data_IF_819078885819
#
_entry.id   IF_819078885819
#
_cell.length_a   1.000
_cell.length_b   1.000
_cell.length_c   1.000
_cell.angle_alpha   90.00
_cell.angle_beta   90.00
_cell.angle_gamma   90.00
#
_symmetry.space_group_name_H-M   'P 1'
#
loop_
_entity.id
_entity.type
_entity.pdbx_description
1 polymer ?
#
# COMPACT_ATOMS: atom_id res chain seq x y z
N UNK A 1 12.10 6.42 21.52
CA UNK A 1 13.54 7.37 21.72
C UNK A 1 12.93 7.92 22.66
N UNK A 2 14.05 8.46 24.35
CA UNK A 2 14.04 8.47 24.79
C UNK A 2 15.67 9.74 25.18
N UNK A 3 16.15 10.83 24.77
CA UNK A 3 17.28 11.43 24.70
C UNK A 3 17.37 12.04 26.01
N UNK A 4 16.63 12.51 27.24
CA UNK A 4 16.65 12.92 28.26
C UNK A 4 15.73 12.53 28.99
N UNK A 5 15.74 12.16 30.63
CA UNK A 5 14.88 12.13 31.51
C UNK A 5 13.71 13.46 31.55
N UNK A 6 14.06 14.45 31.43
CA UNK A 6 13.27 15.60 30.87
C UNK A 6 12.28 15.44 29.67
N UNK A 7 13.26 15.26 28.45
CA UNK A 7 12.57 15.04 27.19
C UNK A 7 11.66 14.49 27.00
N UNK A 8 10.28 14.49 25.53
CA UNK A 8 9.15 13.80 25.38
C UNK A 8 9.98 12.24 24.66
N UNK A 9 9.26 11.70 24.77
CA UNK A 9 9.75 10.26 24.05
C UNK A 9 9.34 10.57 22.47
N UNK A 10 9.90 10.36 21.92
CA UNK A 10 9.86 10.11 20.31
C UNK A 10 10.03 8.48 19.92
N UNK A 11 9.14 8.74 18.76
CA UNK A 11 8.41 7.45 17.92
C UNK A 11 9.05 7.71 16.69
N UNK A 12 10.28 7.92 16.22
CA UNK A 12 10.56 7.33 14.53
C UNK A 12 9.98 6.10 14.34
N UNK A 13 9.71 6.77 12.98
CA UNK A 13 9.18 5.53 12.19
C UNK A 13 10.32 4.45 11.72
N UNK A 14 11.46 4.93 11.13
CA UNK A 14 12.80 4.19 11.47
C UNK A 14 13.83 4.28 12.56
N UNK A 15 13.97 3.33 13.00
CA UNK A 15 15.60 3.95 14.06
C UNK A 15 16.29 2.89 13.51
N UNK A 16 18.09 3.24 13.10
CA UNK A 16 19.19 1.82 13.30
C UNK A 16 20.28 2.15 14.22
N UNK A 17 20.36 1.73 15.37
CA UNK A 17 21.74 1.66 16.10
C UNK A 17 22.72 0.78 16.20
N UNK A 18 23.80 1.18 16.06
CA UNK A 18 24.77 0.36 15.72
C UNK A 18 25.06 -0.78 16.75
N UNK A 19 25.84 -1.85 16.79
CA UNK A 19 26.08 -2.80 18.02
C UNK A 19 26.93 -2.02 19.29
N UNK A 20 27.69 -1.09 18.57
CA UNK A 20 28.34 -0.61 20.00
C UNK A 20 27.30 0.18 20.70
N UNK A 21 26.78 0.64 20.27
CA UNK A 21 25.26 1.27 20.86
C UNK A 21 24.24 0.82 21.39
N UNK A 22 24.44 -0.58 21.71
CA UNK A 22 23.05 -1.66 21.84
C UNK A 22 22.71 -1.04 23.54
N UNK A 23 23.82 -0.93 23.86
CA UNK A 23 23.62 -0.18 25.82
C UNK A 23 22.58 0.56 25.85
N UNK A 24 21.87 1.53 24.83
CA UNK A 24 21.10 2.26 25.25
C UNK A 24 19.68 1.55 24.66
N UNK A 25 19.27 0.08 24.54
CA UNK A 25 18.22 -0.67 23.86
C UNK A 25 18.00 -1.32 25.18
N UNK A 26 16.66 -0.81 25.93
CA UNK A 26 16.37 -1.33 27.22
C UNK A 26 14.94 -2.56 26.66
N UNK A 27 14.56 -3.06 27.16
CA UNK A 27 13.26 -3.90 26.92
C UNK A 27 11.91 -3.38 26.30
N UNK A 28 11.49 -2.31 26.39
CA UNK A 28 10.34 -1.46 26.20
C UNK A 28 10.60 -0.22 25.28
N UNK A 29 12.36 0.49 25.31
CA UNK A 29 12.41 1.89 24.53
C UNK A 29 13.90 1.47 24.31
N UNK A 30 14.31 2.53 23.40
CA UNK A 30 15.93 3.33 23.42
C UNK A 30 15.95 4.78 24.40
N UNK A 31 16.78 4.16 25.68
CA UNK A 31 16.82 5.09 26.27
C UNK A 31 18.44 5.53 25.82
N UNK A 32 18.21 6.36 24.82
CA UNK A 32 19.32 7.20 24.31
C UNK A 32 19.09 7.31 22.57
N UNK A 33 20.01 7.47 22.29
CA UNK A 33 20.07 7.87 20.63
C UNK A 33 20.05 6.97 19.74
N UNK A 34 19.38 7.22 18.67
CA UNK A 34 19.93 6.57 17.87
C UNK A 34 20.96 6.97 16.89
N UNK A 35 21.34 6.14 15.89
CA UNK A 35 22.72 6.48 15.04
C UNK A 35 21.90 7.02 13.99
N UNK A 36 20.83 6.24 13.42
CA UNK A 36 20.09 6.96 11.97
C UNK A 36 18.44 6.88 12.63
N UNK A 37 17.90 7.98 11.85
CA UNK A 37 16.39 8.14 11.78
C UNK A 37 16.06 8.56 11.19
N UNK A 38 14.71 7.93 10.43
CA UNK A 38 13.97 8.42 8.94
C UNK A 38 12.34 8.85 10.06
N UNK A 39 12.13 9.66 9.30
CA UNK A 39 10.79 10.05 9.76
C UNK A 39 9.91 10.31 7.92
N UNK A 40 8.91 9.52 7.93
CA UNK A 40 8.02 9.73 6.93
C UNK A 40 6.82 11.02 6.88
N UNK A 41 6.96 11.97 6.84
CA UNK A 41 6.28 13.01 6.74
C UNK A 41 5.10 12.96 6.04
N UNK A 42 3.78 12.95 7.00
CA UNK A 42 2.51 13.66 6.75
C UNK A 42 1.69 14.70 7.08
N UNK A 43 0.35 14.76 5.75
CA UNK A 43 -0.31 16.07 5.99
C UNK A 43 -0.17 17.16 7.34
N UNK A 44 -0.48 16.10 8.54
CA UNK A 44 -0.43 16.77 10.12
C UNK A 44 0.84 16.66 10.58
N UNK A 45 1.66 16.48 10.33
CA UNK A 45 3.01 15.97 10.77
C UNK A 45 4.14 17.27 10.23
N UNK A 46 3.76 17.83 9.23
CA UNK A 46 5.02 19.03 8.50
C UNK A 46 5.61 19.91 9.53
N UNK A 47 5.03 20.31 10.09
CA UNK A 47 5.73 21.39 11.10
C UNK A 47 6.63 20.46 12.13
N UNK A 48 5.87 19.65 12.80
CA UNK A 48 6.37 18.90 13.78
C UNK A 48 7.77 17.83 12.89
N UNK A 49 7.68 17.47 12.25
CA UNK A 49 8.91 16.86 11.81
C UNK A 49 9.90 17.40 11.19
N UNK A 50 9.81 18.43 10.28
CA UNK A 50 11.08 19.41 9.76
C UNK A 50 11.29 20.74 10.27
N UNK A 51 10.88 20.89 12.04
CA UNK A 51 11.15 21.98 12.68
C UNK A 51 11.31 21.62 13.97
N UNK A 52 10.48 20.79 14.79
CA UNK A 52 10.72 20.76 16.18
C UNK A 52 11.18 19.16 16.19
N UNK A 53 11.11 18.56 15.28
CA UNK A 53 11.89 16.88 15.60
C UNK A 53 13.19 17.13 14.92
N UNK A 54 13.85 17.98 14.00
CA UNK A 54 14.74 18.22 13.40
C UNK A 54 15.65 19.06 14.11
N UNK A 55 15.09 20.12 15.27
CA UNK A 55 15.83 20.53 16.03
C UNK A 55 16.23 19.60 17.39
N UNK A 56 15.20 18.89 17.68
CA UNK A 56 15.13 17.63 19.08
C UNK A 56 16.89 17.09 18.79
N UNK A 57 16.50 16.62 17.17
CA UNK A 57 17.83 15.18 17.22
C UNK A 57 18.90 15.48 16.70
N UNK A 58 18.98 16.94 16.24
CA UNK A 58 20.04 17.33 16.08
C UNK A 58 20.97 17.93 18.03
N UNK A 59 19.73 18.73 18.65
CA UNK A 59 20.48 18.75 19.56
C UNK A 59 20.50 17.26 20.29
N UNK A 60 19.89 16.24 20.33
CA UNK A 60 20.11 14.76 20.59
C UNK A 60 21.47 14.27 19.91
N UNK A 61 22.54 14.83 19.17
CA UNK A 61 23.73 14.44 18.64
C UNK A 61 23.06 12.98 17.79
N UNK A 62 21.84 12.99 17.39
CA UNK A 62 21.53 11.99 16.13
C UNK A 62 22.74 12.10 14.37
N UNK A 63 23.48 11.53 14.42
CA UNK A 63 24.55 11.39 13.84
C UNK A 63 23.93 11.95 12.43
N UNK A 64 22.61 11.04 11.93
CA UNK A 64 22.24 11.19 10.27
C UNK A 64 20.99 10.64 10.61
N UNK A 65 19.96 12.17 9.94
CA UNK A 65 18.53 12.10 10.05
C UNK A 65 18.17 12.49 8.51
N UNK A 66 16.96 11.46 8.05
CA UNK A 66 16.12 11.15 7.25
C UNK A 66 14.85 11.75 7.26
N UNK A 67 14.35 12.64 6.46
CA UNK A 67 13.09 12.99 6.10
C UNK A 67 12.40 13.09 4.72
N UNK A 68 11.96 11.72 4.58
CA UNK A 68 11.16 11.08 3.59
C UNK A 68 9.30 12.05 3.30
N UNK A 69 9.11 12.56 1.97
CA UNK A 69 7.62 13.50 2.21
C UNK A 69 7.02 13.00 0.63
N UNK A 70 6.38 11.98 1.37
CA UNK A 70 5.46 11.15 -0.05
C UNK A 70 4.41 12.07 -0.21
N UNK A 71 4.26 13.06 0.38
CA UNK A 71 2.74 13.58 -0.06
C UNK A 71 2.94 14.25 -2.08
N UNK A 72 1.61 14.15 -2.39
CA UNK A 72 1.70 14.77 -3.91
C UNK A 72 2.09 15.70 -4.63
N UNK A 73 1.90 16.35 -3.54
CA UNK A 73 2.83 18.16 -3.58
C UNK A 73 4.18 18.40 -3.30
N UNK A 74 4.58 17.62 -2.51
CA UNK A 74 5.71 18.25 -1.73
C UNK A 74 6.67 16.30 -2.01
N UNK A 75 6.79 15.61 -3.00
CA UNK A 75 7.88 14.55 -3.34
C UNK A 75 9.13 15.05 -2.85
N UNK A 76 9.37 14.75 -1.61
CA UNK A 76 11.50 15.19 -1.45
C UNK A 76 11.81 14.25 -0.65
N UNK A 77 12.91 13.73 -0.51
CA UNK A 77 13.75 12.79 0.38
C UNK A 77 15.12 14.06 0.62
N UNK A 78 14.43 14.41 2.08
CA UNK A 78 16.16 15.47 2.62
C UNK A 78 16.94 14.77 3.33
N UNK A 79 18.34 14.20 3.18
CA UNK A 79 19.44 13.54 4.25
C UNK A 79 19.80 14.68 4.72
N UNK A 80 20.33 14.61 6.58
CA UNK A 80 20.62 15.38 6.62
C UNK A 80 22.02 14.82 8.12
N UNK A 81 22.94 14.88 8.05
CA UNK A 81 24.23 14.57 8.87
C UNK A 81 24.92 15.72 9.67
N UNK A 82 24.99 15.09 11.02
CA UNK A 82 25.19 15.84 11.96
C UNK A 82 27.09 16.12 11.56
N UNK A 83 27.18 17.67 11.87
CA UNK A 83 29.06 17.54 12.27
C UNK A 83 29.68 17.58 13.20
N UNK A 84 30.96 18.02 13.24
CA UNK A 84 31.40 18.50 14.51
C UNK A 84 31.10 19.65 15.34
N UNK A 85 30.70 20.61 14.50
CA UNK A 85 29.62 21.19 15.62
C UNK A 85 28.48 21.19 16.26
N UNK A 86 28.17 19.75 15.88
CA UNK A 86 26.46 19.49 16.33
C UNK A 86 25.39 20.29 15.43
N UNK A 87 26.00 20.76 14.32
CA UNK A 87 24.80 21.23 13.40
C UNK A 87 24.37 19.80 12.30
N UNK A 88 23.60 19.70 11.70
CA UNK A 88 23.03 19.42 10.56
C UNK A 88 23.08 20.27 9.50
N UNK A 89 24.00 19.44 8.22
CA UNK A 89 24.56 19.79 7.16
C UNK A 89 23.79 18.82 6.16
N UNK A 90 23.14 19.57 4.97
CA UNK A 90 22.81 19.24 4.43
C UNK A 90 23.23 18.14 3.23
N UNK A 91 22.92 16.53 3.47
CA UNK A 91 23.77 15.52 2.45
C UNK A 91 23.75 15.82 0.87
N UNK A 92 24.36 16.25 -0.35
CA UNK A 92 24.26 16.50 -1.48
C UNK A 92 23.49 14.94 -2.11
N UNK A 93 22.22 15.19 -2.03
CA UNK A 93 21.33 14.18 -3.27
C UNK A 93 21.95 13.88 -4.22
N UNK A 94 22.62 12.63 -4.66
CA UNK A 94 23.08 12.16 -5.72
C UNK A 94 21.43 11.37 -6.54
N UNK A 95 21.11 12.33 -7.85
CA UNK A 95 19.86 12.30 -8.30
C UNK A 95 19.17 10.68 -8.36
N UNK A 96 19.58 9.63 -7.82
CA UNK A 96 19.06 8.69 -7.73
C UNK A 96 19.31 7.73 -6.48
N UNK A 97 20.26 7.56 -5.88
CA UNK A 97 21.05 6.68 -5.00
C UNK A 97 21.85 7.74 -4.15
N UNK A 98 21.09 7.18 -2.91
CA UNK A 98 21.68 8.13 -1.61
C UNK A 98 22.20 7.04 -0.83
N UNK A 99 23.17 7.52 -0.29
CA UNK A 99 24.09 6.19 0.88
C UNK A 99 24.33 6.52 2.25
N UNK A 100 24.01 5.57 3.20
CA UNK A 100 24.27 6.09 4.83
C UNK A 100 25.59 6.29 4.88
N UNK A 101 26.04 7.55 5.82
CA UNK A 101 26.99 7.59 5.76
C UNK A 101 27.35 6.59 7.48
N UNK A 102 26.25 6.54 7.99
CA UNK A 102 26.58 5.73 9.93
C UNK A 102 26.24 4.43 9.53
N UNK A 103 25.83 3.75 8.11
CA UNK A 103 25.42 2.39 8.20
C UNK A 103 25.87 2.35 6.76
N UNK A 104 27.33 1.45 6.67
CA UNK A 104 28.01 0.97 5.50
C UNK A 104 27.70 0.15 4.54
N UNK A 105 27.59 0.49 3.62
CA UNK A 105 26.78 -0.45 2.48
C UNK A 105 25.28 -0.35 2.37
N UNK A 106 24.62 0.37 3.61
CA UNK A 106 23.16 0.59 3.18
C UNK A 106 22.75 1.95 2.07
N UNK A 107 22.13 1.83 1.08
CA UNK A 107 21.94 2.76 0.24
C UNK A 107 19.86 2.47 -0.44
N UNK A 108 19.57 3.88 0.01
CA UNK A 108 18.14 4.32 -1.20
C UNK A 108 18.36 4.50 -2.37
N UNK A 109 17.60 3.97 -3.38
CA UNK A 109 17.17 4.44 -4.53
C UNK A 109 15.86 5.61 -4.31
N UNK A 110 16.24 6.60 -4.68
CA UNK A 110 15.21 7.85 -3.89
C UNK A 110 13.56 7.42 -4.68
N UNK A 111 14.05 7.20 -6.06
CA UNK A 111 13.10 6.86 -7.47
C UNK A 111 12.05 6.04 -6.33
N UNK A 112 12.53 4.92 -5.75
CA UNK A 112 11.71 3.73 -5.59
C UNK A 112 10.30 4.28 -4.17
N UNK A 113 10.76 5.35 -3.49
CA UNK A 113 9.93 5.81 -2.64
C UNK A 113 8.80 6.44 -3.82
N UNK A 114 8.93 7.21 -5.03
CA UNK A 114 7.87 8.02 -5.74
C UNK A 114 7.32 6.99 -6.28
N UNK A 115 8.44 5.85 -6.60
CA UNK A 115 7.44 4.95 -7.56
C UNK A 115 6.09 4.21 -7.10
N UNK A 116 5.28 4.14 -7.47
CA UNK A 116 3.99 3.50 -7.14
C UNK A 116 3.55 3.26 -8.35
N UNK A 117 4.09 2.57 -9.28
CA UNK A 117 4.01 1.54 -10.38
C UNK A 117 4.02 0.04 -9.74
N UNK A 118 2.53 0.00 -8.77
CA UNK A 118 1.74 -0.97 -8.45
C UNK A 118 1.55 -1.65 -9.87
N UNK A 119 2.76 -2.44 -9.88
CA UNK A 119 2.34 -3.71 -10.88
C UNK A 119 0.88 -4.07 -11.11
N UNK A 120 0.10 -3.94 -12.27
CA UNK A 120 -1.35 -3.84 -12.31
C UNK A 120 -0.92 -5.55 -11.92
N UNK A 121 -2.47 -6.16 -11.59
CA UNK A 121 -2.28 -7.78 -12.09
C UNK A 121 -2.35 -8.26 -12.92
N UNK A 122 -3.06 -7.22 -14.26
CA UNK A 122 -3.19 -7.57 -15.50
C UNK A 122 -1.57 -7.34 -15.83
N UNK A 123 -0.88 -6.70 -15.82
CA UNK A 123 0.05 -6.43 -16.45
C UNK A 123 1.22 -8.13 -15.98
N UNK A 124 1.35 -7.79 -14.93
CA UNK A 124 1.85 -9.44 -14.41
C UNK A 124 1.26 -10.58 -15.49
N UNK A 125 0.22 -10.29 -15.24
CA UNK A 125 -0.75 -12.05 -16.54
C UNK A 125 -0.15 -11.57 -18.04
N UNK A 126 -0.12 -10.14 -18.52
CA UNK A 126 -0.20 -9.71 -19.70
C UNK A 126 1.61 -10.45 -20.05
N UNK A 127 2.58 -10.47 -18.92
CA UNK A 127 3.92 -10.58 -19.09
C UNK A 127 4.16 -12.36 -18.93
N UNK A 128 3.59 -13.07 -17.83
CA UNK A 128 3.77 -14.17 -17.81
C UNK A 128 2.92 -14.75 -19.27
N UNK A 129 1.69 -14.33 -19.90
CA UNK A 129 1.50 -14.80 -20.91
C UNK A 129 2.14 -14.89 -22.08
N UNK A 130 2.75 -13.86 -21.87
CA UNK A 130 3.83 -13.63 -23.09
C UNK A 130 4.73 -14.65 -23.39
N UNK A 131 5.40 -14.54 -22.03
CA UNK A 131 6.60 -15.80 -21.75
C UNK A 131 5.89 -17.53 -22.27
N UNK A 132 4.46 -17.80 -21.86
CA UNK A 132 4.18 -18.78 -21.55
C UNK A 132 4.10 -19.08 -23.59
N UNK A 133 3.29 -17.89 -24.47
CA UNK A 133 3.60 -17.83 -25.28
C UNK A 133 4.79 -18.27 -26.06
N UNK A 134 5.78 -17.25 -25.76
CA UNK A 134 7.15 -17.24 -26.33
C UNK A 134 8.20 -19.01 -26.29
N UNK A 135 7.14 -19.35 -25.12
CA UNK A 135 8.30 -20.97 -24.88
C UNK A 135 7.07 -22.08 -25.04
N UNK A 136 5.98 -21.73 -25.73
CA UNK A 136 4.89 -22.60 -25.95
C UNK A 136 4.68 -23.93 -24.44
N UNK A 137 4.73 -23.20 -23.19
CA UNK A 137 4.22 -23.90 -22.16
C UNK A 137 3.09 -24.62 -21.75
N UNK A 138 1.82 -23.89 -22.86
CA UNK A 138 0.69 -23.87 -22.88
C UNK A 138 0.22 -23.66 -24.10
N UNK A 139 -1.15 -24.62 -24.46
CA UNK A 139 -1.83 -23.89 -25.38
C UNK A 139 -3.79 -24.16 -25.10
N UNK A 140 -4.08 -23.18 -25.26
CA UNK A 140 -5.19 -22.88 -25.03
C UNK A 140 -5.95 -22.84 -26.58
N UNK A 141 -7.26 -23.37 -26.50
CA UNK A 141 -7.58 -23.55 -27.78
C UNK A 141 -8.32 -21.99 -27.99
N UNK A 142 -8.09 -21.23 -28.91
CA UNK A 142 -8.91 -20.13 -29.15
C UNK A 142 -10.32 -19.83 -28.88
N UNK A 143 -11.61 -21.04 -28.90
CA UNK A 143 -12.43 -21.09 -29.00
C UNK A 143 -12.49 -20.94 -27.03
N UNK A 144 -11.93 -21.06 -26.49
CA UNK A 144 -11.56 -21.48 -24.75
C UNK A 144 -11.26 -19.98 -24.58
N UNK A 145 -10.33 -19.25 -25.74
CA UNK A 145 -10.08 -17.66 -25.54
C UNK A 145 -11.17 -16.70 -25.63
N UNK A 146 -11.65 -17.06 -26.28
CA UNK A 146 -12.89 -16.08 -26.92
C UNK A 146 -13.91 -16.17 -25.65
N UNK A 147 -14.10 -17.54 -25.35
CA UNK A 147 -15.08 -17.41 -23.79
C UNK A 147 -15.01 -16.80 -22.70
N UNK A 148 -14.00 -16.79 -22.62
CA UNK A 148 -13.22 -16.28 -21.32
C UNK A 148 -13.35 -14.40 -21.77
N UNK A 149 -13.24 -14.00 -22.89
CA UNK A 149 -12.83 -12.79 -23.31
C UNK A 149 -14.43 -12.32 -23.04
N UNK A 150 -15.74 -13.19 -23.62
CA UNK A 150 -16.87 -12.95 -22.83
C UNK A 150 -16.85 -12.32 -21.54
N UNK A 151 -16.36 -13.28 -20.63
CA UNK A 151 -16.13 -13.24 -19.33
C UNK A 151 -15.71 -12.22 -18.49
N UNK A 152 -14.41 -11.72 -19.54
CA UNK A 152 -13.75 -10.45 -19.18
C UNK A 152 -14.33 -9.20 -19.64
N UNK A 153 -15.34 -8.78 -20.56
CA UNK A 153 -15.80 -7.62 -20.34
C UNK A 153 -17.36 -7.69 -19.88
N UNK A 154 -17.86 -9.31 -19.41
CA UNK A 154 -18.85 -8.79 -18.22
C UNK A 154 -18.34 -8.58 -17.01
N UNK A 155 -17.02 -8.96 -16.09
CA UNK A 155 -16.41 -8.83 -15.47
C UNK A 155 -16.40 -6.80 -15.64
N UNK A 156 -15.96 -6.29 -16.50
CA UNK A 156 -15.81 -5.28 -16.52
C UNK A 156 -16.89 -4.24 -16.20
N UNK A 157 -17.75 -5.05 -17.43
CA UNK A 157 -19.56 -4.45 -17.21
C UNK A 157 -20.09 -4.01 -16.05
N UNK A 158 -20.12 -5.27 -14.76
CA UNK A 158 -20.17 -5.37 -13.74
C UNK A 158 -19.39 -4.01 -12.95
N UNK A 159 -17.84 -3.74 -13.03
CA UNK A 159 -17.37 -2.77 -12.48
C UNK A 159 -17.88 -1.21 -12.43
N UNK A 160 -17.83 -1.26 -14.19
CA UNK A 160 -18.79 -0.29 -14.67
C UNK A 160 -19.77 0.19 -14.09
N UNK A 161 -20.91 -0.92 -13.96
CA UNK A 161 -22.32 -0.71 -13.47
C UNK A 161 -22.17 0.15 -11.99
N UNK A 162 -20.84 -0.37 -10.91
CA UNK A 162 -20.74 -0.08 -9.66
C UNK A 162 -20.36 1.59 -9.66
N UNK A 163 -19.77 2.03 -10.83
CA UNK A 163 -18.87 3.18 -10.65
C UNK A 163 -20.13 4.29 -11.21
N UNK A 164 -20.68 3.84 -11.92
CA UNK A 164 -22.32 4.26 -12.07
C UNK A 164 -23.05 4.46 -11.00
N UNK A 165 -23.38 3.51 -10.38
CA UNK A 165 -24.41 3.21 -9.23
C UNK A 165 -23.79 4.06 -7.79
N UNK A 166 -22.57 3.64 -7.60
CA UNK A 166 -21.50 4.13 -6.44
C UNK A 166 -20.42 4.95 -6.27
N UNK A 167 -21.36 6.58 -5.95
CA UNK A 167 -20.27 7.75 -6.10
C UNK A 167 -19.25 7.71 -4.67
N UNK A 168 -19.36 6.61 -3.76
CA UNK A 168 -18.07 6.81 -3.02
C UNK A 168 -17.28 5.61 -2.76
N UNK A 169 -17.16 4.91 -4.43
CA UNK A 169 -16.32 3.82 -4.36
C UNK A 169 -14.84 4.62 -4.75
N UNK A 170 -13.89 3.92 -3.29
CA UNK A 170 -12.43 4.20 -3.30
C UNK A 170 -11.28 3.31 -3.35
N UNK A 171 -10.31 3.65 -3.57
CA UNK A 171 -9.69 2.34 -3.89
C UNK A 171 -8.80 2.05 -2.28
N UNK A 172 -8.63 3.25 -1.41
CA UNK A 172 -8.91 3.17 -0.11
C UNK A 172 -10.37 2.47 0.88
N UNK A 173 -10.02 1.49 1.86
CA UNK A 173 -10.99 1.13 2.75
C UNK A 173 -11.48 2.49 4.03
N UNK A 174 -12.17 3.18 3.24
CA UNK A 174 -12.53 4.53 4.33
C UNK A 174 -14.15 4.86 3.98
N UNK A 175 -14.99 5.71 4.54
CA UNK A 175 -16.23 5.99 4.67
C UNK A 175 -15.70 7.58 4.85
N UNK A 176 -16.70 8.13 3.50
CA UNK A 176 -16.90 9.68 2.91
C UNK A 176 -17.44 10.12 3.85
N UNK A 177 -17.31 11.29 3.88
CA UNK A 177 -18.49 12.30 4.63
C UNK A 177 -19.81 12.43 4.00
N UNK A 178 -20.94 12.13 5.32
CA UNK A 178 -22.29 11.88 5.13
C UNK A 178 -22.37 9.97 3.88
N UNK A 179 -21.14 10.02 4.15
CA UNK A 179 -21.57 8.28 3.14
C UNK A 179 -22.99 7.79 3.54
N UNK A 180 -23.67 7.55 2.59
CA UNK A 180 -24.81 6.45 2.84
C UNK A 180 -24.98 4.98 2.09
N UNK A 181 -25.56 3.93 2.78
CA UNK A 181 -25.31 2.73 2.45
C UNK A 181 -26.04 2.75 1.11
N UNK A 182 -25.42 2.01 -0.12
CA UNK A 182 -26.38 2.20 -1.50
C UNK A 182 -26.52 0.57 -1.20
N UNK A 183 -27.66 0.48 -1.74
CA UNK A 183 -28.37 -0.27 -1.69
C UNK A 183 -29.36 -0.76 -3.16
N UNK A 184 -28.85 0.10 -3.77
CA UNK A 184 -29.47 -0.09 -5.32
C UNK A 184 -28.78 -0.68 -6.43
N UNK A 185 -28.91 -0.89 -7.70
CA UNK A 185 -28.05 -1.94 -8.60
C UNK A 185 -27.76 -2.89 -7.89
N UNK A 186 -26.58 -2.87 -9.06
CA UNK A 186 -26.09 -4.40 -8.22
C UNK A 186 -26.03 -4.69 -6.68
N UNK A 187 -25.83 -3.61 -5.87
CA UNK A 187 -25.88 -4.07 -4.20
C UNK A 187 -27.47 -4.68 -3.52
N UNK A 188 -28.43 -4.61 -4.61
CA UNK A 188 -29.21 -5.72 -4.46
C UNK A 188 -28.74 -7.16 -4.61
N UNK A 189 -27.97 -7.38 -5.21
CA UNK A 189 -27.76 -9.53 -5.46
C UNK A 189 -26.44 -9.74 -4.14
N UNK A 190 -25.01 -8.33 -4.52
CA UNK A 190 -24.48 -8.93 -3.46
C UNK A 190 -23.82 -7.78 -3.29
N UNK A 191 -23.08 -7.70 -1.74
CA UNK A 191 -22.71 -6.59 -1.05
C UNK A 191 -21.60 -6.14 -1.63
N UNK A 192 -20.68 -6.91 -2.30
CA UNK A 192 -19.39 -6.72 -3.09
C UNK A 192 -19.11 -6.53 -4.68
N UNK A 193 -20.29 -6.03 -5.14
CA UNK A 193 -20.31 -6.18 -6.98
C UNK A 193 -19.54 -6.09 -7.34
N UNK A 194 -18.29 -4.83 -7.25
CA UNK A 194 -17.12 -4.28 -7.45
C UNK A 194 -16.15 -5.51 -7.20
N UNK A 195 -15.74 -6.55 -6.45
CA UNK A 195 -14.95 -7.48 -6.19
C UNK A 195 -15.35 -8.40 -6.73
N UNK A 196 -16.50 -9.07 -6.70
CA UNK A 196 -17.56 -9.45 -8.01
C UNK A 196 -17.00 -9.63 -9.20
N UNK A 197 -16.63 -8.59 -9.87
CA UNK A 197 -16.14 -8.02 -11.23
C UNK A 197 -14.85 -8.57 -11.18
N UNK A 198 -14.18 -8.23 -10.32
CA UNK A 198 -12.98 -7.89 -9.95
C UNK A 198 -12.15 -9.53 -10.49
N UNK A 199 -12.93 -10.40 -9.32
CA UNK A 199 -12.69 -11.97 -9.47
C UNK A 199 -12.70 -12.17 -10.83
N UNK A 200 -13.75 -11.83 -11.64
CA UNK A 200 -13.74 -12.64 -12.95
C UNK A 200 -13.23 -12.43 -13.64
N UNK A 201 -12.81 -10.48 -13.54
CA UNK A 201 -11.48 -10.48 -14.23
C UNK A 201 -9.98 -11.02 -14.17
N UNK A 202 -9.81 -11.19 -12.93
CA UNK A 202 -8.50 -12.20 -12.64
C UNK A 202 -8.67 -13.69 -12.79
N UNK A 203 -9.97 -14.30 -13.16
CA UNK A 203 -9.96 -15.51 -13.11
C UNK A 203 -10.08 -15.60 -14.87
N UNK A 204 -10.69 -15.20 -15.44
CA UNK A 204 -11.10 -15.26 -17.13
C UNK A 204 -9.41 -14.58 -17.44
N UNK A 205 -9.00 -13.84 -17.22
CA UNK A 205 -7.83 -12.31 -17.70
C UNK A 205 -6.63 -13.81 -18.96
N UNK A 206 -5.98 -14.50 -17.83
CA UNK A 206 -5.31 -15.59 -17.57
C UNK A 206 -5.79 -16.44 -19.46
N UNK A 207 -7.31 -17.34 -18.92
CA UNK A 207 -7.81 -17.75 -20.34
C UNK A 207 -7.52 -16.94 -21.80
N UNK A 208 -8.41 -15.85 -21.39
CA UNK A 208 -8.21 -14.93 -22.15
C UNK A 208 -6.91 -14.25 -23.34
N UNK A 209 -5.81 -14.50 -22.18
CA UNK A 209 -4.74 -13.68 -22.91
C UNK A 209 -3.95 -15.32 -23.53
N UNK A 210 -4.91 -15.88 -22.92
CA UNK A 210 -3.88 -17.96 -24.27
C UNK A 210 -3.56 -18.59 -23.38
N UNK A 211 -3.42 -18.33 -21.86
CA UNK A 211 -2.03 -18.75 -20.79
C UNK A 211 -3.21 -19.76 -19.90
N UNK A 212 -2.95 -20.93 -19.84
CA UNK A 212 -3.50 -21.66 -18.53
C UNK A 212 -2.21 -21.55 -17.05
N UNK A 213 -0.83 -21.14 -17.88
CA UNK A 213 -0.23 -21.01 -16.98
C UNK A 213 0.41 -20.14 -16.16
N UNK A 214 -0.60 -18.50 -16.38
CA UNK A 214 -0.87 -17.53 -15.77
C UNK A 214 -1.94 -17.61 -14.99
N UNK A 215 -2.96 -18.39 -14.95
CA UNK A 215 -4.04 -18.52 -14.08
C UNK A 215 -3.43 -19.58 -12.70
N UNK A 216 -2.35 -19.88 -12.22
CA UNK A 216 -2.10 -20.57 -10.68
C UNK A 216 -1.56 -18.64 -10.10
N UNK A 217 -1.54 -17.92 -10.99
CA UNK A 217 -1.12 -16.71 -10.53
C UNK A 217 -2.54 -15.75 -9.70
N UNK A 218 -3.69 -15.97 -10.38
CA UNK A 218 -4.59 -15.63 -10.26
C UNK A 218 -5.00 -16.13 -8.53
N UNK A 219 -4.54 -17.07 -8.10
CA UNK A 219 -5.39 -17.83 -7.03
C UNK A 219 -5.00 -16.91 -5.54
N UNK A 220 -3.09 -16.16 -5.77
CA UNK A 220 -3.15 -15.55 -4.38
C UNK A 220 -3.57 -13.77 -4.34
N UNK A 221 -3.82 -13.86 -5.73
CA UNK A 221 -4.70 -12.61 -5.51
C UNK A 221 -6.48 -12.66 -5.45
N UNK A 222 -6.64 -13.42 -5.74
CA UNK A 222 -7.92 -13.74 -5.54
C UNK A 222 -8.42 -14.10 -3.78
N UNK A 223 -7.28 -14.63 -3.08
CA UNK A 223 -7.09 -14.55 -1.87
C UNK A 223 -6.99 -13.06 -1.14
N UNK A 224 -6.21 -12.25 -1.76
CA UNK A 224 -5.96 -10.97 -1.41
C UNK A 224 -7.25 -10.35 -1.27
N UNK A 225 -8.22 -10.33 -2.66
CA UNK A 225 -9.84 -9.93 -2.57
C UNK A 225 -10.24 -10.16 -1.92
N UNK A 226 -10.07 -11.25 -0.79
CA UNK A 226 -11.09 -12.17 -0.42
C UNK A 226 -10.84 -11.84 1.18
N UNK A 227 -9.46 -11.41 1.70
CA UNK A 227 -8.82 -11.47 2.46
C UNK A 227 -9.85 -9.31 2.62
N UNK A 228 -9.14 -8.61 2.12
CA UNK A 228 -9.56 -7.37 1.83
C UNK A 228 -11.17 -6.92 1.61
N UNK A 229 -12.16 -8.14 1.25
CA UNK A 229 -13.59 -7.97 1.52
C UNK A 229 -14.09 -7.74 2.61
N UNK A 230 -13.01 -8.73 3.70
CA UNK A 230 -13.52 -9.21 5.05
C UNK A 230 -12.97 -7.83 5.95
N UNK A 231 -11.64 -7.29 5.89
CA UNK A 231 -11.69 -6.43 6.47
C UNK A 231 -12.57 -4.71 5.94
N UNK A 232 -12.90 -5.11 5.03
CA UNK A 232 -13.71 -3.68 4.58
C UNK A 232 -15.52 -4.30 4.73
N UNK A 233 -15.81 -5.50 5.26
CA UNK A 233 -16.94 -5.68 5.99
C UNK A 233 -16.79 -5.46 7.43
N UNK A 234 -15.85 -5.87 8.10
CA UNK A 234 -15.40 -5.29 9.39
C UNK A 234 -15.35 -3.64 9.61
N UNK A 235 -14.59 -3.26 8.66
CA UNK A 235 -14.63 -1.67 9.20
C UNK A 235 -16.05 -1.41 8.76
N UNK A 236 -16.59 -1.15 7.71
CA UNK A 236 -18.18 -0.90 7.08
C UNK A 236 -19.05 -1.80 8.19
N UNK A 237 -18.91 -2.20 9.36
CA UNK A 237 -20.01 -2.39 10.29
C UNK A 237 -19.55 -1.79 11.44
N UNK A 238 -18.28 -1.46 11.56
CA UNK A 238 -18.09 -0.66 12.73
C UNK A 238 -18.51 1.05 12.52
N UNK A 239 -18.35 1.29 11.15
CA UNK A 239 -17.48 2.91 10.90
C UNK A 239 -19.31 3.48 9.90
N UNK A 240 -19.43 2.44 9.05
CA UNK A 240 -21.00 2.72 8.26
C UNK A 240 -22.43 2.85 9.34
N UNK A 241 -22.63 3.61 9.23
CA UNK A 241 -24.53 3.38 9.38
C UNK A 241 -25.78 3.19 8.85
N UNK A 242 -26.41 1.90 8.93
CA UNK A 242 -26.88 1.43 8.44
C UNK A 242 -26.74 -0.03 7.43
N UNK A 243 -25.05 -0.26 7.43
CA UNK A 243 -24.80 -1.45 7.20
C UNK A 243 -24.86 -2.96 7.92
N UNK A 244 -24.93 -2.62 9.09
CA UNK A 244 -25.37 -4.13 9.62
C UNK A 244 -26.95 -4.27 9.37
N UNK A 245 -28.10 -3.36 9.13
CA UNK A 245 -29.28 -3.43 8.81
C UNK A 245 -29.14 -4.60 7.05
N UNK A 246 -28.49 -3.75 6.38
CA UNK A 246 -28.16 -3.79 4.75
C UNK A 246 -27.96 -5.44 4.85
N UNK A 247 -26.53 -6.12 5.94
CA UNK A 247 -26.49 -7.39 5.75
C UNK A 247 -27.59 -8.21 5.66
N UNK A 248 -28.31 -8.35 6.76
CA UNK A 248 -29.71 -9.01 6.90
C UNK A 248 -30.39 -8.60 5.83
N UNK A 249 -30.47 -8.23 4.58
CA UNK A 249 -31.43 -7.75 3.58
C UNK A 249 -30.52 -8.78 2.29
N UNK A 250 -29.14 -8.10 2.12
CA UNK A 250 -28.52 -9.31 0.94
C UNK A 250 -27.81 -9.98 1.67
N UNK A 251 -27.78 -11.29 1.44
CA UNK A 251 -26.93 -12.23 2.31
C UNK A 251 -25.51 -12.74 1.09
N UNK A 252 -25.55 -12.52 -0.02
CA UNK A 252 -24.25 -13.04 -0.69
C UNK A 252 -23.08 -11.46 -0.61
N UNK A 253 -21.93 -12.43 -0.16
CA UNK A 253 -20.91 -10.95 -0.49
C UNK A 253 -20.41 -11.12 -2.08
N UNK A 254 -19.99 -11.70 -2.68
CA UNK A 254 -19.17 -12.02 -3.66
C UNK A 254 -20.07 -12.55 -5.22
N UNK A 255 -20.91 -13.96 -4.52
CA UNK A 255 -21.05 -14.94 -5.69
C UNK A 255 -22.59 -15.05 -5.07
N UNK A 256 -23.54 -15.32 -6.03
CA UNK A 256 -24.73 -15.60 -5.42
C UNK A 256 -24.94 -17.40 -5.14
N UNK A 257 -25.78 -17.24 -3.87
CA UNK A 257 -26.10 -18.43 -3.45
C UNK A 257 -24.76 -19.69 -3.00
N UNK A 258 -23.33 -18.97 -3.29
CA UNK A 258 -22.44 -20.02 -2.61
C UNK A 258 -21.82 -18.89 -1.68
N UNK A 259 -21.55 -17.43 -1.36
CA UNK A 259 -21.10 -16.72 -0.71
C UNK A 259 -21.20 -15.31 -0.39
#
# INVERSE_FOLDING_TARGET
>A
MKVSPISNSREPDLLFVKTENKHYLEEQRLAGVADLVVEVVSAESVKRDNEDKFAEYEAAGVQEYWIIDPRPEQLRAEFWLLDENGQYQSMPVHEKIDHSTVLPGFWLNTEWLWDTERYPALAAFAEIAGLDFRFYWSAIAPVVSLFADGFVALGFFFVFLVFRENSYTSATIEVAENQQVITTGPYIVVRHPMYAGAFVLLLFTPLALGSSMALPFALPLIAVIVVRLREEEEFLLTNLAGYAEYRTQVRARLVPFIW
#
